data_IF_356149839801
#
_entry.id   IF_356149839801
#
_cell.length_a   1.000
_cell.length_b   1.000
_cell.length_c   1.000
_cell.angle_alpha   90.00
_cell.angle_beta   90.00
_cell.angle_gamma   90.00
#
_symmetry.space_group_name_H-M   'P 1'
#
loop_
_entity.id
_entity.type
_entity.pdbx_description
1 polymer ?
#
# COMPACT_ATOMS: atom_id res chain seq x y z
N UNK A 1 -6.30 -47.12 57.28
CA UNK A 1 -5.27 -46.98 56.95
C UNK A 1 -4.64 -47.09 55.13
N UNK A 2 -4.59 -46.32 54.08
CA UNK A 2 -4.58 -44.51 54.12
C UNK A 2 -4.70 -44.51 52.63
N UNK A 3 -5.83 -44.17 52.10
CA UNK A 3 -6.22 -42.89 51.60
C UNK A 3 -4.88 -42.29 50.70
N UNK A 4 -5.93 -41.43 48.96
CA UNK A 4 -4.99 -40.36 48.75
C UNK A 4 -4.60 -40.89 47.19
N UNK A 5 -4.89 -40.62 45.66
CA UNK A 5 -5.57 -39.40 45.30
C UNK A 5 -5.50 -39.41 44.14
N UNK A 6 -6.49 -38.92 43.28
CA UNK A 6 -6.37 -38.22 41.83
C UNK A 6 -5.51 -38.28 40.67
N UNK A 7 -5.81 -38.66 39.22
CA UNK A 7 -5.95 -38.32 38.56
C UNK A 7 -7.38 -37.58 37.71
N UNK A 8 -7.38 -36.70 38.39
CA UNK A 8 -8.74 -36.14 37.45
C UNK A 8 -7.96 -35.77 36.09
N UNK A 9 -7.90 -36.33 34.99
CA UNK A 9 -7.97 -35.93 33.67
C UNK A 9 -8.13 -34.25 33.31
N UNK A 10 -7.05 -33.40 33.70
CA UNK A 10 -8.06 -32.17 33.01
C UNK A 10 -7.49 -32.14 31.61
N UNK A 11 -8.76 -31.44 31.04
CA UNK A 11 -9.16 -31.85 29.76
C UNK A 11 -8.59 -30.42 29.95
N UNK A 12 -8.01 -29.83 29.13
CA UNK A 12 -7.30 -28.09 28.66
C UNK A 12 -8.65 -27.69 27.89
N UNK A 13 -9.86 -27.55 28.31
CA UNK A 13 -10.43 -26.72 27.26
C UNK A 13 -9.86 -25.38 27.02
N UNK A 14 -9.27 -25.22 26.01
CA UNK A 14 -8.93 -24.30 25.49
C UNK A 14 -9.87 -23.62 24.58
N UNK A 15 -10.86 -23.20 25.12
CA UNK A 15 -11.84 -22.03 24.73
C UNK A 15 -11.04 -20.65 24.11
N UNK A 16 -9.90 -20.98 22.76
CA UNK A 16 -9.96 -19.74 22.59
C UNK A 16 -10.93 -19.31 21.68
N UNK A 17 -12.42 -18.35 22.88
CA UNK A 17 -13.18 -17.90 22.18
C UNK A 17 -12.20 -16.31 22.08
N UNK A 18 -11.99 -16.22 20.55
CA UNK A 18 -11.79 -15.45 19.83
C UNK A 18 -12.65 -14.43 19.51
N UNK A 19 -13.30 -14.13 20.65
CA UNK A 19 -14.44 -12.58 19.73
C UNK A 19 -13.45 -11.56 19.84
N UNK A 20 -12.54 -11.81 19.28
CA UNK A 20 -11.39 -10.49 18.45
C UNK A 20 -12.79 -9.58 17.52
N UNK A 21 -13.29 -8.70 18.56
CA UNK A 21 -13.74 -7.81 17.67
C UNK A 21 -13.46 -7.69 16.30
N UNK A 22 -14.16 -8.07 15.13
CA UNK A 22 -13.83 -7.80 13.75
C UNK A 22 -13.63 -6.41 13.31
N UNK A 23 -12.34 -5.61 13.70
CA UNK A 23 -11.70 -4.80 13.32
C UNK A 23 -11.69 -4.69 11.81
N UNK A 24 -12.29 -4.00 10.68
CA UNK A 24 -11.94 -3.95 9.77
C UNK A 24 -12.15 -2.84 8.86
N UNK A 25 -11.56 -2.39 7.86
CA UNK A 25 -11.45 -1.01 7.41
C UNK A 25 -12.54 -1.05 6.85
N UNK A 26 -13.05 0.21 7.18
CA UNK A 26 -14.59 1.10 6.42
C UNK A 26 -14.42 1.47 5.24
N UNK A 27 -14.59 1.63 4.13
CA UNK A 27 -14.47 2.82 3.21
C UNK A 27 -15.85 2.89 2.82
N UNK A 28 -15.83 4.62 3.02
CA UNK A 28 -17.73 4.57 2.20
C UNK A 28 -17.03 5.87 1.40
N UNK A 29 -17.93 5.84 0.36
CA UNK A 29 -18.22 6.37 -0.64
C UNK A 29 -19.75 7.81 -0.75
N UNK A 30 -18.61 8.86 -1.08
CA UNK A 30 -19.55 10.43 -1.38
C UNK A 30 -19.78 10.03 -2.92
N UNK A 31 -20.78 10.55 -3.33
CA UNK A 31 -21.54 10.19 -5.27
C UNK A 31 -22.16 10.82 -5.47
N UNK A 32 -22.73 11.29 -7.12
CA UNK A 32 -23.61 11.47 -7.36
C UNK A 32 -24.44 10.69 -7.31
N UNK A 33 -25.94 10.98 -6.63
CA UNK A 33 -27.04 9.74 -6.60
C UNK A 33 -27.68 9.60 -8.50
N UNK A 34 -27.21 10.44 -9.41
CA UNK A 34 -27.27 9.49 -10.67
C UNK A 34 -26.15 8.72 -11.28
N UNK A 35 -25.38 8.44 -10.56
CA UNK A 35 -24.38 7.57 -11.19
C UNK A 35 -24.50 6.36 -11.67
N UNK A 36 -23.99 5.85 -12.72
CA UNK A 36 -24.40 4.48 -13.17
C UNK A 36 -24.15 3.30 -12.21
N UNK A 37 -25.23 2.95 -12.14
CA UNK A 37 -25.91 1.93 -11.04
C UNK A 37 -24.44 0.33 -10.98
N UNK A 38 -24.02 0.54 -12.02
CA UNK A 38 -23.06 -0.97 -12.44
C UNK A 38 -21.56 0.20 -12.04
N UNK A 39 -21.66 1.00 -12.17
CA UNK A 39 -20.12 1.72 -11.93
C UNK A 39 -20.28 1.70 -10.09
N UNK A 40 -21.50 1.96 -9.44
CA UNK A 40 -21.33 2.16 -7.98
C UNK A 40 -21.02 0.93 -7.36
N UNK A 41 -21.10 -0.54 -7.81
CA UNK A 41 -22.29 -1.65 -7.59
C UNK A 41 -20.35 -2.37 -7.88
N UNK A 42 -19.58 -2.07 -8.68
CA UNK A 42 -18.07 -1.97 -9.05
C UNK A 42 -17.18 -1.45 -8.00
N UNK A 43 -17.55 -0.31 -7.68
CA UNK A 43 -16.51 0.86 -6.72
C UNK A 43 -16.74 0.01 -4.89
N UNK A 44 -18.64 -0.59 -5.41
CA UNK A 44 -18.59 -1.16 -3.95
C UNK A 44 -17.39 -2.30 -4.23
N UNK A 45 -17.81 -3.48 -5.25
CA UNK A 45 -16.76 -4.61 -4.59
C UNK A 45 -15.25 -4.73 -4.91
N UNK A 46 -14.77 -3.18 -5.41
CA UNK A 46 -13.35 -3.12 -4.86
C UNK A 46 -13.07 -2.77 -3.89
N UNK A 47 -13.48 -1.80 -3.40
CA UNK A 47 -14.14 -1.25 -1.43
C UNK A 47 -13.45 -2.64 -0.78
N UNK A 48 -14.99 -3.54 -1.00
CA UNK A 48 -14.75 -4.67 -0.28
C UNK A 48 -13.51 -5.81 -0.56
N UNK A 49 -12.93 -5.45 -1.62
CA UNK A 49 -11.42 -6.22 -1.85
C UNK A 49 -10.43 -5.88 -0.54
N UNK A 50 -10.44 -4.67 -0.38
CA UNK A 50 -9.51 -3.97 0.33
C UNK A 50 -10.08 -3.84 1.93
N UNK A 51 -11.53 -4.17 2.02
CA UNK A 51 -11.63 -4.21 3.33
C UNK A 51 -11.72 -6.01 4.10
N UNK A 52 -11.67 -6.32 3.21
CA UNK A 52 -11.26 -8.11 3.51
C UNK A 52 -9.99 -8.37 3.48
N UNK A 53 -9.15 -7.57 3.15
CA UNK A 53 -7.93 -7.70 3.58
C UNK A 53 -7.15 -6.47 4.09
N UNK A 54 -7.43 -5.42 4.58
CA UNK A 54 -6.98 -5.21 5.52
C UNK A 54 -7.72 -4.58 7.19
N UNK A 55 -6.80 -4.49 7.97
CA UNK A 55 -7.61 -5.07 9.40
C UNK A 55 -7.70 -4.02 10.67
N UNK A 56 -7.74 -2.46 10.08
CA UNK A 56 -7.62 -1.88 10.90
C UNK A 56 -8.69 -1.25 11.31
N UNK A 57 -8.97 -0.77 12.49
CA UNK A 57 -10.37 -0.12 12.60
C UNK A 57 -10.89 1.26 12.63
N UNK A 58 -10.68 1.52 10.89
CA UNK A 58 -10.53 3.14 10.45
C UNK A 58 -11.79 3.18 9.85
N UNK A 59 -12.11 4.23 9.23
CA UNK A 59 -13.09 4.54 8.05
C UNK A 59 -12.01 5.84 7.10
N UNK A 60 -12.20 5.01 5.95
CA UNK A 60 -11.66 6.16 4.67
C UNK A 60 -13.25 6.51 3.87
N UNK A 61 -12.73 7.85 3.94
CA UNK A 61 -13.77 8.12 3.26
C UNK A 61 -13.58 9.25 1.60
N UNK A 62 -13.99 8.42 0.69
CA UNK A 62 -13.89 8.77 -1.05
C UNK A 62 -14.88 9.10 -1.49
N UNK A 63 -14.51 10.45 -2.16
CA UNK A 63 -15.51 11.46 -3.50
C UNK A 63 -15.02 9.91 -4.27
N UNK A 64 -16.50 9.55 -5.07
CA UNK A 64 -16.45 8.61 -6.49
C UNK A 64 -17.16 9.32 -7.43
N UNK A 65 -16.54 9.15 -8.71
CA UNK A 65 -17.20 10.20 -9.74
C UNK A 65 -16.87 8.88 -11.10
N UNK A 66 -17.67 8.99 -11.73
CA UNK A 66 -17.75 8.60 -13.37
C UNK A 66 -18.30 9.48 -14.52
N UNK A 67 -17.49 10.15 -15.34
CA UNK A 67 -17.15 11.55 -15.51
C UNK A 67 -16.17 11.37 -16.98
N UNK A 68 -16.27 12.40 -17.29
CA UNK A 68 -15.38 12.57 -18.56
C UNK A 68 -13.95 12.78 -18.15
N UNK A 69 -12.76 12.43 -18.39
CA UNK A 69 -11.53 12.64 -18.11
C UNK A 69 -10.51 12.66 -19.44
N UNK A 70 -9.22 12.77 -19.19
CA UNK A 70 -8.39 13.09 -20.44
C UNK A 70 -8.16 11.44 -20.81
N UNK A 71 -7.90 11.90 -22.20
CA UNK A 71 -7.80 10.77 -23.02
C UNK A 71 -6.38 10.02 -22.84
N UNK A 72 -7.01 8.58 -23.23
CA UNK A 72 -5.94 7.23 -22.25
C UNK A 72 -6.45 7.30 -21.30
N UNK A 73 -6.84 8.05 -20.02
CA UNK A 73 -6.87 7.86 -18.76
C UNK A 73 -8.47 7.03 -18.61
N UNK A 74 -8.42 5.51 -17.99
CA UNK A 74 -9.90 4.50 -17.53
C UNK A 74 -9.85 5.44 -16.03
N UNK A 75 -8.84 5.48 -14.78
CA UNK A 75 -9.45 5.82 -13.79
C UNK A 75 -8.51 7.28 -13.33
N UNK A 76 -8.41 7.77 -12.32
CA UNK A 76 -7.86 8.54 -11.49
C UNK A 76 -7.70 8.64 -10.08
N UNK A 77 -6.96 8.74 -8.91
CA UNK A 77 -7.03 9.04 -8.09
C UNK A 77 -6.36 10.72 -7.47
N UNK A 78 -6.69 10.75 -6.74
CA UNK A 78 -6.37 12.20 -6.21
C UNK A 78 -6.19 11.99 -4.83
N UNK A 79 -5.34 11.66 -4.14
CA UNK A 79 -5.38 11.46 -2.51
C UNK A 79 -5.50 12.64 -1.89
N UNK A 80 -6.42 12.92 -0.52
CA UNK A 80 -6.34 14.49 0.40
C UNK A 80 -4.87 13.45 1.28
N UNK A 81 -3.38 14.53 1.43
CA UNK A 81 -2.09 14.37 2.17
C UNK A 81 -1.96 15.44 3.13
N UNK A 82 -1.01 15.15 3.68
CA UNK A 82 0.00 16.08 4.37
C UNK A 82 1.13 15.51 4.73
N UNK A 83 1.85 16.55 5.93
CA UNK A 83 2.75 15.85 6.29
C UNK A 83 3.10 15.83 7.84
N UNK A 84 4.06 14.83 8.17
CA UNK A 84 4.54 14.03 9.44
C UNK A 84 5.80 14.32 9.27
N UNK A 85 6.76 14.66 10.52
CA UNK A 85 8.00 14.25 10.81
C UNK A 85 8.45 12.93 10.12
N UNK A 86 9.76 12.49 10.12
CA UNK A 86 10.05 10.90 9.92
C UNK A 86 9.68 10.63 11.14
N UNK A 87 10.58 11.32 11.93
CA UNK A 87 10.83 10.42 13.65
C UNK A 87 9.53 10.18 13.93
N UNK A 88 7.94 11.49 14.00
CA UNK A 88 7.11 10.67 14.15
C UNK A 88 6.26 9.74 13.44
N UNK A 89 6.39 9.59 11.78
CA UNK A 89 5.87 8.69 11.26
C UNK A 89 7.11 6.96 11.31
N UNK A 90 7.75 6.94 12.02
CA UNK A 90 9.03 5.98 12.40
C UNK A 90 8.16 5.67 13.75
N UNK A 91 8.16 6.74 14.55
CA UNK A 91 7.19 6.12 15.70
C UNK A 91 6.04 5.24 15.65
N UNK A 92 5.09 6.16 14.92
CA UNK A 92 3.64 5.72 14.48
C UNK A 92 4.18 3.95 14.34
N UNK A 93 4.65 3.84 12.84
CA UNK A 93 4.94 2.02 12.74
C UNK A 93 5.49 1.47 13.70
N UNK A 94 6.21 1.89 14.33
CA UNK A 94 6.83 1.09 16.15
C UNK A 94 5.48 0.64 16.77
N UNK A 95 4.66 1.69 16.79
CA UNK A 95 3.46 1.36 18.00
C UNK A 95 2.42 0.90 17.22
N UNK A 96 2.75 0.63 15.58
CA UNK A 96 1.34 0.06 14.63
C UNK A 96 1.96 -1.63 14.44
N UNK A 97 3.11 -1.63 14.65
CA UNK A 97 3.89 -3.18 14.65
C UNK A 97 3.15 -4.14 14.89
N UNK A 98 2.42 -5.28 13.92
CA UNK A 98 2.16 -6.30 14.29
C UNK A 98 2.18 -7.38 13.43
N UNK A 99 3.28 -7.35 12.70
CA UNK A 99 3.50 -8.81 11.54
C UNK A 99 5.50 -8.90 11.65
N UNK A 100 5.76 -9.90 11.09
CA UNK A 100 7.19 -9.90 10.62
C UNK A 100 7.37 -9.04 9.61
N UNK A 101 6.68 -8.88 8.65
CA UNK A 101 6.84 -7.57 7.51
C UNK A 101 7.17 -6.10 8.29
N UNK A 102 6.64 -5.72 9.48
CA UNK A 102 6.20 -4.26 10.35
C UNK A 102 7.83 -4.66 10.97
N UNK A 103 7.89 -5.60 11.99
CA UNK A 103 9.19 -5.73 12.32
C UNK A 103 10.60 -5.25 11.42
N UNK A 104 10.69 -6.06 10.04
CA UNK A 104 11.67 -6.00 9.36
C UNK A 104 11.89 -4.49 8.76
N UNK A 105 10.47 -4.64 8.41
CA UNK A 105 10.68 -2.61 7.88
C UNK A 105 11.39 -1.77 8.94
N UNK A 106 10.57 -1.26 10.48
CA UNK A 106 11.07 -0.85 11.29
C UNK A 106 12.79 -0.96 11.72
N UNK A 107 13.19 -2.19 12.03
CA UNK A 107 14.43 -2.88 12.13
C UNK A 107 15.53 -2.06 11.69
N UNK A 108 15.02 -2.00 9.98
CA UNK A 108 15.88 -1.31 9.15
C UNK A 108 15.90 0.61 8.66
N UNK A 109 15.01 0.58 9.43
CA UNK A 109 14.55 2.53 8.98
C UNK A 109 15.94 3.08 10.05
N UNK A 110 16.70 3.91 9.41
CA UNK A 110 17.48 5.02 10.69
C UNK A 110 16.52 5.10 11.56
N UNK A 111 17.30 5.75 12.65
CA UNK A 111 17.05 5.63 13.99
C UNK A 111 17.07 7.19 14.65
N UNK A 112 17.60 7.81 13.51
CA UNK A 112 17.97 9.41 13.90
C UNK A 112 16.24 10.04 13.22
N UNK A 113 16.35 11.06 13.48
CA UNK A 113 15.09 12.60 13.07
C UNK A 113 15.11 12.20 11.46
N UNK A 114 16.19 11.93 10.64
CA UNK A 114 16.08 11.99 9.27
C UNK A 114 16.70 11.06 8.49
N UNK A 115 16.39 11.01 7.28
CA UNK A 115 16.76 10.10 6.29
C UNK A 115 17.89 10.47 5.42
N UNK A 116 18.60 9.70 5.04
CA UNK A 116 20.05 10.19 3.72
C UNK A 116 19.72 9.88 2.26
N UNK A 117 19.10 10.57 1.55
CA UNK A 117 18.25 10.04 0.11
C UNK A 117 19.57 10.79 -0.79
N UNK A 118 18.71 9.22 -1.56
CA UNK A 118 19.81 9.60 -3.00
C UNK A 118 19.17 10.13 -3.99
N UNK A 119 19.09 11.07 -4.70
CA UNK A 119 18.10 11.93 -5.23
C UNK A 119 18.75 12.63 -6.52
N UNK A 120 18.30 13.27 -7.98
CA UNK A 120 18.57 13.98 -8.65
C UNK A 120 17.68 15.20 -9.36
N UNK A 121 17.53 15.69 -10.30
CA UNK A 121 17.25 16.56 -10.98
C UNK A 121 16.73 18.34 -9.87
N UNK A 122 17.49 18.35 -8.84
CA UNK A 122 17.09 18.95 -7.94
C UNK A 122 18.19 20.68 -8.64
N UNK A 123 17.45 21.75 -8.23
CA UNK A 123 18.61 23.15 -8.27
C UNK A 123 19.73 23.73 -7.63
N UNK A 124 19.92 22.49 -6.30
CA UNK A 124 21.04 22.28 -5.76
C UNK A 124 22.08 20.85 -6.07
N UNK A 125 21.42 20.39 -7.25
CA UNK A 125 22.63 19.41 -7.98
C UNK A 125 24.02 19.65 -7.78
N UNK A 126 24.70 19.18 -7.48
CA UNK A 126 26.50 19.33 -7.32
C UNK A 126 27.18 19.07 -8.90
N UNK A 127 25.86 18.45 -9.93
CA UNK A 127 26.85 18.23 -11.16
C UNK A 127 25.96 19.42 -12.52
N UNK A 128 25.29 20.16 -11.18
CA UNK A 128 24.76 21.56 -11.85
C UNK A 128 23.12 21.63 -11.82
N UNK A 129 22.20 22.95 -11.88
CA UNK A 129 20.79 22.53 -11.38
C UNK A 129 19.95 21.94 -12.57
N UNK A 130 19.45 20.78 -12.10
CA UNK A 130 18.74 20.23 -12.77
C UNK A 130 19.23 18.90 -13.34
N UNK A 131 20.31 18.72 -12.95
CA UNK A 131 21.12 17.43 -13.68
C UNK A 131 20.59 16.37 -13.50
N UNK A 132 20.78 15.22 -13.95
CA UNK A 132 20.28 14.13 -13.99
C UNK A 132 20.99 12.94 -12.99
N UNK A 133 22.16 13.32 -12.76
CA UNK A 133 23.28 12.87 -12.21
C UNK A 133 22.87 13.03 -10.64
N UNK A 134 22.69 11.96 -10.21
CA UNK A 134 22.30 11.42 -8.87
C UNK A 134 23.07 11.65 -7.73
N UNK A 135 22.73 11.91 -6.75
CA UNK A 135 23.70 12.40 -5.54
C UNK A 135 22.91 11.97 -4.38
N UNK A 136 23.80 12.01 -3.24
CA UNK A 136 22.94 11.76 -1.80
C UNK A 136 22.95 13.19 -1.08
N UNK A 137 21.86 13.33 -0.46
CA UNK A 137 21.16 14.63 -0.11
C UNK A 137 21.29 14.02 1.63
N UNK A 138 22.01 14.11 2.50
CA UNK A 138 21.90 14.04 3.91
C UNK A 138 22.28 15.12 4.65
N UNK A 139 22.01 16.18 4.68
CA UNK A 139 21.45 17.72 5.02
C UNK A 139 21.04 17.37 6.43
N UNK A 140 20.26 16.49 6.26
CA UNK A 140 18.79 16.81 7.14
C UNK A 140 18.60 17.56 7.32
N UNK A 141 17.58 18.55 5.87
CA UNK A 141 17.03 19.55 6.35
C UNK A 141 15.08 18.92 5.64
N UNK A 142 14.64 19.70 5.53
CA UNK A 142 13.15 19.88 4.94
C UNK A 142 12.56 18.11 4.08
N UNK A 143 13.65 17.76 3.06
CA UNK A 143 13.03 17.17 2.47
C UNK A 143 13.73 15.67 3.62
N UNK A 144 14.57 15.58 3.88
CA UNK A 144 15.08 14.87 5.06
C UNK A 144 14.27 14.29 6.13
N UNK A 145 13.48 15.43 6.91
CA UNK A 145 13.20 14.85 7.91
C UNK A 145 11.59 14.66 8.21
N UNK A 146 10.92 14.87 6.54
CA UNK A 146 9.34 14.89 6.58
C UNK A 146 8.93 13.81 5.47
N UNK A 147 8.02 12.93 6.02
CA UNK A 147 7.22 12.48 4.92
C UNK A 147 6.13 12.69 4.62
N UNK A 148 5.64 12.92 3.51
CA UNK A 148 4.16 13.33 2.93
C UNK A 148 3.37 11.93 2.47
N UNK A 149 2.08 11.85 3.79
CA UNK A 149 1.48 10.03 3.18
C UNK A 149 0.24 10.60 3.23
N UNK A 150 -1.23 9.92 2.75
CA UNK A 150 -2.21 10.14 2.38
C UNK A 150 -2.86 10.03 3.72
N UNK A 151 -4.10 10.83 3.58
CA UNK A 151 -5.01 11.15 5.21
C UNK A 151 -5.04 9.55 5.17
N UNK A 152 -5.40 8.43 4.84
CA UNK A 152 -5.37 7.13 4.78
C UNK A 152 -4.69 6.78 5.49
N UNK A 153 -3.21 6.76 5.31
CA UNK A 153 -1.75 6.68 6.10
C UNK A 153 -2.07 6.90 7.35
N UNK A 154 -2.29 7.88 7.24
CA UNK A 154 -2.54 8.83 8.86
C UNK A 154 -3.29 8.25 9.63
N UNK A 155 -4.86 7.86 9.24
CA UNK A 155 -5.72 6.96 9.93
C UNK A 155 -5.16 5.46 10.29
N UNK A 156 -4.50 4.73 9.48
CA UNK A 156 -3.80 3.39 10.09
C UNK A 156 -3.19 3.04 10.75
N UNK A 157 -2.15 4.40 10.87
CA UNK A 157 -1.04 4.65 11.68
C UNK A 157 -1.47 5.29 13.24
N UNK A 158 -2.98 5.60 13.28
CA UNK A 158 -3.51 6.29 14.55
C UNK A 158 -3.29 7.59 14.71
N UNK A 159 -2.36 8.70 13.92
CA UNK A 159 -2.27 9.61 13.78
C UNK A 159 -3.11 10.79 13.39
N UNK A 160 -4.50 10.26 13.24
CA UNK A 160 -5.51 11.06 13.32
C UNK A 160 -6.83 10.55 14.14
N UNK A 161 -7.76 11.09 14.55
CA UNK A 161 -8.91 11.05 15.38
C UNK A 161 -9.71 9.99 14.77
N UNK A 162 -10.65 9.25 15.06
CA UNK A 162 -11.74 8.67 14.51
C UNK A 162 -13.10 9.56 13.93
N UNK A 163 -13.07 10.48 15.05
CA UNK A 163 -13.91 11.69 15.00
C UNK A 163 -14.21 12.42 13.67
N UNK A 164 -12.70 12.30 12.96
CA UNK A 164 -12.29 13.67 11.82
C UNK A 164 -13.02 12.89 10.52
N UNK A 165 -13.85 12.97 9.84
CA UNK A 165 -14.76 13.23 8.54
C UNK A 165 -14.27 13.18 7.40
N UNK A 166 -13.12 13.94 6.93
CA UNK A 166 -12.48 14.45 6.30
C UNK A 166 -12.26 13.61 5.18
N UNK A 167 -12.60 13.48 3.88
CA UNK A 167 -12.46 13.07 2.74
C UNK A 167 -10.79 12.74 2.48
N UNK A 168 -10.64 11.22 2.30
CA UNK A 168 -9.18 11.01 2.41
C UNK A 168 -8.81 10.90 0.79
N UNK A 169 -9.94 10.99 -0.16
CA UNK A 169 -9.29 11.66 -1.77
C UNK A 169 -10.49 11.17 -2.52
N UNK A 170 -10.67 11.61 -3.90
CA UNK A 170 -11.52 11.53 -5.10
C UNK A 170 -10.65 10.33 -6.11
N UNK A 171 -11.40 9.66 -6.32
CA UNK A 171 -11.43 8.39 -7.47
C UNK A 171 -12.67 9.29 -8.46
N UNK A 172 -11.82 8.93 -9.80
CA UNK A 172 -12.73 9.64 -11.09
C UNK A 172 -12.65 8.37 -12.06
N UNK A 173 -13.39 8.07 -12.81
CA UNK A 173 -13.41 6.77 -13.63
C UNK A 173 -14.09 7.65 -15.21
N UNK A 174 -12.96 7.21 -16.35
CA UNK A 174 -13.68 7.74 -17.63
C UNK A 174 -14.71 7.04 -17.98
N UNK A 175 -15.96 8.16 -18.12
CA UNK A 175 -17.30 7.91 -18.95
C UNK A 175 -16.85 7.46 -20.30
N UNK A 176 -16.33 7.97 -20.76
CA UNK A 176 -15.62 7.79 -22.51
C UNK A 176 -15.00 6.02 -22.42
N UNK A 177 -14.57 5.66 -21.67
CA UNK A 177 -14.62 4.05 -22.03
C UNK A 177 -15.88 2.93 -21.01
N UNK A 178 -16.60 3.70 -20.69
CA UNK A 178 -18.47 3.03 -20.24
C UNK A 178 -18.41 1.51 -21.08
N UNK A 179 -18.54 2.02 -22.51
CA UNK A 179 -18.79 1.03 -23.43
C UNK A 179 -17.86 -0.36 -23.20
N UNK A 180 -16.67 -0.14 -22.60
CA UNK A 180 -15.54 -1.40 -23.01
C UNK A 180 -15.25 -1.97 -21.42
N UNK A 181 -16.02 -1.12 -20.43
CA UNK A 181 -15.31 -1.91 -19.43
C UNK A 181 -16.46 -2.63 -18.71
N UNK A 182 -15.99 -4.08 -17.79
CA UNK A 182 -16.44 -5.06 -17.79
C UNK A 182 -16.97 -4.70 -16.28
N UNK A 183 -18.03 -5.18 -15.89
CA UNK A 183 -18.42 -4.67 -14.53
C UNK A 183 -18.63 -6.10 -13.67
N UNK A 184 -18.48 -7.23 -14.16
CA UNK A 184 -18.48 -8.45 -13.62
C UNK A 184 -17.20 -9.31 -13.84
N UNK A 185 -16.43 -9.36 -12.53
CA UNK A 185 -15.20 -10.20 -13.39
C UNK A 185 -15.33 -11.75 -12.52
N UNK A 186 -16.68 -12.38 -12.68
CA UNK A 186 -17.02 -13.26 -11.82
C UNK A 186 -17.23 -14.45 -13.01
N UNK A 187 -17.32 -14.36 -14.42
CA UNK A 187 -17.59 -14.90 -15.51
C UNK A 187 -16.03 -15.16 -16.60
N UNK A 188 -15.02 -13.95 -15.21
CA UNK A 188 -13.79 -13.81 -16.39
C UNK A 188 -13.51 -12.22 -17.03
N UNK A 189 -12.96 -11.58 -17.62
CA UNK A 189 -12.66 -10.70 -18.30
C UNK A 189 -13.04 -10.82 -19.77
N UNK A 190 -13.93 -10.12 -20.40
CA UNK A 190 -13.80 -10.18 -22.02
C UNK A 190 -12.86 -9.69 -22.45
N UNK A 191 -12.40 -10.29 -23.84
CA UNK A 191 -11.03 -9.95 -24.68
C UNK A 191 -11.27 -8.57 -25.48
N UNK A 192 -12.03 -8.37 -25.50
CA UNK A 192 -12.06 -6.95 -25.47
C UNK A 192 -12.79 -5.85 -24.27
N UNK A 193 -12.75 -6.50 -23.40
CA UNK A 193 -13.44 -5.41 -21.89
C UNK A 193 -11.89 -4.73 -21.51
N UNK A 194 -12.13 -4.34 -20.66
CA UNK A 194 -11.53 -3.90 -19.42
C UNK A 194 -11.63 -4.34 -17.61
N UNK A 195 -11.53 -4.83 -17.07
CA UNK A 195 -11.85 -4.88 -15.51
C UNK A 195 -12.09 -3.98 -14.73
N UNK A 196 -13.19 -3.38 -15.06
CA UNK A 196 -13.46 -1.59 -14.18
C UNK A 196 -13.20 -2.44 -12.43
N UNK A 197 -13.59 -3.41 -12.12
CA UNK A 197 -13.53 -3.80 -10.57
C UNK A 197 -12.19 -3.71 -10.19
N UNK A 198 -11.05 -4.31 -11.38
CA UNK A 198 -9.72 -4.57 -11.02
C UNK A 198 -9.40 -3.07 -10.94
N UNK A 199 -9.54 -2.22 -12.06
CA UNK A 199 -9.13 -0.41 -11.90
C UNK A 199 -9.90 0.00 -11.19
N UNK A 200 -10.78 -0.25 -10.59
CA UNK A 200 -11.35 0.38 -9.57
C UNK A 200 -9.97 0.35 -7.45
N UNK A 201 -9.90 -0.95 -7.51
CA UNK A 201 -9.40 -1.47 -6.90
C UNK A 201 -7.75 -1.18 -7.13
N UNK A 202 -7.21 -0.77 -7.99
CA UNK A 202 -5.87 -0.39 -8.47
C UNK A 202 -6.17 0.95 -7.74
N UNK A 203 -7.50 2.23 -7.82
CA UNK A 203 -7.18 3.50 -7.45
C UNK A 203 -7.14 3.36 -6.48
N UNK A 204 -8.19 2.62 -5.71
CA UNK A 204 -8.17 2.52 -3.80
C UNK A 204 -7.07 2.48 -3.52
N UNK A 205 -6.11 1.40 -3.99
CA UNK A 205 -5.09 1.39 -3.04
C UNK A 205 -3.74 2.57 -3.28
N UNK A 206 -3.95 3.75 -4.71
CA UNK A 206 -3.34 5.09 -4.54
C UNK A 206 -3.41 5.96 -3.19
N UNK A 207 -5.15 5.51 -2.93
CA UNK A 207 -6.09 6.73 -1.97
C UNK A 207 -5.14 5.95 -0.50
N UNK A 208 -5.09 4.81 -0.51
CA UNK A 208 -4.31 4.17 0.70
C UNK A 208 -3.06 4.22 1.08
N UNK A 209 -2.38 4.35 0.30
CA UNK A 209 -1.33 4.80 0.59
C UNK A 209 0.19 4.51 -0.36
N UNK A 210 -0.34 3.69 -1.51
CA UNK A 210 0.74 3.49 -2.83
C UNK A 210 1.33 4.40 -3.57
N UNK A 211 1.49 5.28 -3.18
CA UNK A 211 1.93 6.94 -4.14
C UNK A 211 3.33 7.01 -3.82
N UNK A 212 4.22 7.68 -4.84
CA UNK A 212 5.89 8.08 -4.51
C UNK A 212 5.80 9.28 -4.88
N UNK A 213 6.79 9.94 -4.25
CA UNK A 213 6.55 11.58 -4.19
C UNK A 213 8.19 11.40 -5.81
N UNK A 214 8.72 10.49 -5.87
CA UNK A 214 9.55 10.61 -6.90
C UNK A 214 8.46 11.27 -8.57
N UNK A 215 7.11 10.77 -8.19
CA UNK A 215 6.61 11.57 -9.80
C UNK A 215 6.29 13.08 -9.62
N UNK A 216 6.66 13.68 -8.55
CA UNK A 216 6.76 15.22 -8.46
C UNK A 216 8.10 15.42 -8.62
N UNK A 217 9.29 14.91 -8.55
CA UNK A 217 10.71 14.74 -8.72
C UNK A 217 11.10 14.87 -10.19
N UNK A 218 10.56 13.61 -10.89
CA UNK A 218 10.56 13.49 -12.46
C UNK A 218 9.72 14.82 -13.07
N UNK A 219 9.16 15.95 -12.79
CA UNK A 219 8.55 16.65 -13.64
C UNK A 219 10.24 18.18 -12.93
N UNK A 220 10.45 17.88 -11.93
CA UNK A 220 11.59 18.57 -12.27
C UNK A 220 12.89 19.41 -13.05
N UNK A 221 12.36 19.61 -14.23
CA UNK A 221 13.17 19.76 -15.63
C UNK A 221 14.28 20.20 -15.45
N UNK A 222 13.64 21.47 -14.76
CA UNK A 222 14.88 22.83 -14.95
C UNK A 222 15.64 23.26 -13.89
N UNK A 223 15.52 22.17 -12.46
CA UNK A 223 16.15 22.57 -11.10
C UNK A 223 15.48 24.34 -10.73
N UNK A 224 14.78 24.17 -10.92
CA UNK A 224 13.90 25.31 -10.43
C UNK A 224 13.58 25.07 -8.87
N UNK A 225 13.61 23.96 -8.18
CA UNK A 225 13.42 23.79 -6.86
C UNK A 225 14.56 23.25 -6.29
N UNK A 226 14.95 23.51 -4.90
CA UNK A 226 16.17 23.02 -4.64
C UNK A 226 15.42 22.19 -3.41
N UNK A 227 16.82 20.57 -3.26
CA UNK A 227 16.06 19.66 -2.63
C UNK A 227 15.27 19.83 -1.35
N UNK A 228 15.35 20.91 -0.19
CA UNK A 228 14.59 21.31 0.62
C UNK A 228 12.91 21.28 0.76
N UNK A 229 12.82 22.00 -1.00
CA UNK A 229 10.96 21.89 -1.13
C UNK A 229 10.86 20.77 -1.81
N UNK A 230 11.59 19.21 -1.63
CA UNK A 230 10.77 18.11 -2.01
C UNK A 230 10.11 17.09 -0.68
N UNK A 231 9.30 18.19 0.07
CA UNK A 231 8.99 17.36 1.11
C UNK A 231 7.79 16.22 0.37
N UNK A 232 8.21 15.37 -0.50
CA UNK A 232 6.90 14.43 -1.15
C UNK A 232 7.38 12.64 -0.92
N UNK A 233 8.63 12.76 0.15
CA UNK A 233 8.88 11.51 0.19
C UNK A 233 7.44 10.49 0.79
N UNK A 234 6.98 9.41 -0.29
CA UNK A 234 5.98 8.98 0.24
C UNK A 234 6.25 7.58 1.62
N UNK A 235 5.49 7.23 2.21
CA UNK A 235 5.52 5.77 2.97
C UNK A 235 5.91 4.43 2.17
N UNK A 236 5.81 4.43 0.76
CA UNK A 236 6.41 3.70 0.02
C UNK A 236 7.55 3.77 -0.48
N UNK A 237 8.04 5.29 -0.62
CA UNK A 237 9.33 5.19 -0.91
C UNK A 237 10.34 5.45 0.25
N UNK A 238 10.25 5.30 1.42
CA UNK A 238 11.26 4.78 2.54
C UNK A 238 11.55 3.55 2.35
N UNK A 239 10.82 2.97 1.46
CA UNK A 239 11.20 1.16 1.25
C UNK A 239 12.31 1.22 -0.38
N UNK A 240 12.42 2.15 -0.40
CA UNK A 240 12.82 2.50 -2.30
C UNK A 240 14.55 2.56 -2.23
N UNK A 241 14.89 1.63 -2.56
CA UNK A 241 16.51 1.58 -2.51
C UNK A 241 17.05 0.57 -4.39
N UNK A 242 18.57 1.04 -4.01
CA UNK A 242 18.82 0.45 -5.47
C UNK A 242 20.35 -0.05 -5.06
N UNK A 243 20.79 -0.36 -5.93
CA UNK A 243 22.41 -0.89 -5.85
C UNK A 243 23.37 0.16 -5.52
N UNK A 244 23.12 1.55 -6.25
CA UNK A 244 23.58 2.46 -6.17
C UNK A 244 23.63 3.41 -5.19
N UNK A 245 22.10 3.75 -4.33
CA UNK A 245 22.09 3.98 -3.11
C UNK A 245 22.55 3.38 -2.08
N UNK A 246 22.81 1.65 -1.81
CA UNK A 246 23.29 0.83 -0.74
C UNK A 246 24.69 1.40 -0.92
N UNK A 247 25.41 1.36 -2.54
CA UNK A 247 27.35 1.65 -2.56
C UNK A 247 27.10 2.90 -2.10
N UNK A 248 26.49 3.93 -2.26
CA UNK A 248 27.03 5.43 -1.80
C UNK A 248 26.07 5.85 -0.46
N UNK A 249 25.72 4.98 0.34
CA UNK A 249 25.07 4.73 1.96
C UNK A 249 24.46 5.36 2.17
N UNK A 250 23.46 5.54 1.39
CA UNK A 250 22.00 6.37 1.13
C UNK A 250 21.20 5.64 1.87
N UNK A 251 19.87 6.10 2.79
CA UNK A 251 18.87 5.07 3.14
C UNK A 251 17.80 4.82 2.36
N UNK A 252 17.78 5.43 1.26
CA UNK A 252 16.78 5.09 -0.03
C UNK A 252 16.89 6.04 -1.17
N UNK A 253 16.79 5.41 -2.12
CA UNK A 253 16.76 5.82 -3.45
C UNK A 253 15.33 6.48 -4.60
N UNK A 254 15.54 7.36 -4.07
CA UNK A 254 14.25 8.67 -4.39
C UNK A 254 14.72 9.60 -5.92
N UNK A 255 15.35 9.19 -6.79
CA UNK A 255 15.74 9.80 -7.70
C UNK A 255 14.75 9.16 -9.01
N UNK A 256 14.49 9.53 -9.67
CA UNK A 256 13.99 9.22 -11.34
C UNK A 256 15.20 9.05 -12.57
N UNK A 257 14.84 7.92 -12.71
CA UNK A 257 16.43 7.54 -13.73
C UNK A 257 15.64 6.03 -14.43
N UNK A 258 16.66 5.55 -15.26
CA UNK A 258 16.64 4.01 -16.19
C UNK A 258 17.02 3.10 -14.93
N UNK A 259 17.46 2.62 -13.58
CA UNK A 259 18.53 2.34 -12.95
C UNK A 259 16.89 1.65 -12.25
N UNK A 260 16.94 0.44 -12.27
CA UNK A 260 15.74 -0.34 -11.32
C UNK A 260 15.77 -0.09 -9.86
N UNK A 261 14.81 0.27 -9.10
CA UNK A 261 14.30 0.35 -7.71
C UNK A 261 13.90 -0.54 -7.27
N UNK A 262 13.91 -0.95 -6.10
CA UNK A 262 13.15 -2.17 -5.50
C UNK A 262 12.94 -1.74 -4.61
N UNK A 263 11.52 -2.79 -4.29
CA UNK A 263 11.05 -2.71 -2.93
C UNK A 263 11.96 -3.73 -2.13
N UNK A 264 12.42 -3.24 -0.87
CA UNK A 264 13.53 -3.81 0.00
C UNK A 264 12.94 -2.95 1.79
N UNK A 265 13.07 -4.47 2.35
CA UNK A 265 12.80 -3.71 3.78
C UNK A 265 13.97 -3.85 4.95
N UNK A 266 15.15 -4.07 4.11
CA UNK A 266 16.03 -4.72 4.88
C UNK A 266 17.44 -3.67 4.14
N UNK A 267 17.32 -2.60 4.10
CA UNK A 267 18.52 -1.50 3.33
C UNK A 267 18.90 -2.25 1.90
N UNK A 268 18.22 -2.36 0.88
CA UNK A 268 18.76 -3.26 -0.15
C UNK A 268 19.35 -4.36 0.11
N UNK A 269 19.40 -5.09 1.03
CA UNK A 269 20.35 -6.19 1.11
C UNK A 269 19.41 -7.66 0.55
N UNK A 270 17.60 -7.70 0.64
CA UNK A 270 17.00 -8.63 -0.35
C UNK A 270 16.09 -7.10 -1.18
N UNK A 271 15.93 -7.89 -2.74
CA UNK A 271 14.86 -7.54 -3.42
C UNK A 271 13.65 -8.57 -3.29
N UNK A 272 12.56 -7.73 -3.02
CA UNK A 272 10.87 -7.84 -3.07
C UNK A 272 10.64 -7.94 -4.13
N UNK A 273 10.68 -6.66 -4.56
CA UNK A 273 10.07 -6.14 -5.69
C UNK A 273 10.51 -5.73 -6.58
N UNK A 274 10.21 -4.47 -7.50
CA UNK A 274 10.63 -3.78 -8.29
C UNK A 274 9.85 -2.82 -8.89
N UNK A 275 9.92 -1.19 -8.56
CA UNK A 275 8.91 -0.48 -8.94
C UNK A 275 9.19 0.65 -10.23
N UNK A 276 8.27 0.88 -10.79
CA UNK A 276 8.84 2.00 -11.87
C UNK A 276 9.19 3.29 -11.51
N UNK A 277 10.07 3.97 -12.25
CA UNK A 277 10.68 4.68 -12.17
C UNK A 277 11.00 5.73 -12.29
N UNK A 278 9.38 6.58 -12.96
CA UNK A 278 9.38 8.13 -13.12
C UNK A 278 8.70 8.09 -14.80
N UNK A 279 7.80 8.67 -15.01
CA UNK A 279 7.17 9.03 -16.97
C UNK A 279 8.19 9.37 -17.58
N UNK A 280 9.02 10.28 -17.11
CA UNK A 280 9.64 11.50 -17.88
C UNK A 280 11.04 10.79 -18.06
N UNK A 281 11.89 11.01 -16.95
CA UNK A 281 13.49 10.15 -16.77
C UNK A 281 13.61 9.31 -16.61
N UNK A 282 12.62 8.15 -15.61
CA UNK A 282 12.42 7.18 -15.68
C UNK A 282 12.46 5.73 -16.87
N UNK A 283 11.40 4.86 -16.64
CA UNK A 283 11.37 3.91 -17.71
C UNK A 283 9.56 3.89 -17.92
N UNK A 284 9.16 5.28 -18.23
CA UNK A 284 7.89 5.83 -18.97
C UNK A 284 6.87 5.56 -18.24
N UNK A 285 6.51 5.33 -17.04
CA UNK A 285 5.70 5.01 -15.89
C UNK A 285 5.95 5.26 -14.68
N UNK A 286 4.81 5.79 -14.08
CA UNK A 286 4.50 7.08 -12.68
C UNK A 286 5.21 6.16 -11.33
N UNK A 287 6.05 6.45 -10.98
CA UNK A 287 6.92 5.59 -9.44
C UNK A 287 5.87 5.80 -9.06
N UNK A 288 4.90 5.86 -8.59
CA UNK A 288 3.94 5.33 -7.78
C UNK A 288 3.04 3.93 -8.30
N UNK A 289 3.95 3.13 -8.88
CA UNK A 289 3.64 1.85 -9.38
C UNK A 289 4.60 0.88 -9.27
N UNK A 290 4.15 -0.22 -8.99
CA UNK A 290 5.24 -1.81 -9.38
C UNK A 290 5.67 -1.48 -10.99
N UNK A 291 6.73 -1.98 -11.27
CA UNK A 291 6.99 -2.56 -12.39
C UNK A 291 5.89 -3.02 -13.27
N UNK A 292 5.92 -2.76 -14.64
CA UNK A 292 4.92 -3.04 -15.55
C UNK A 292 4.96 -4.10 -16.78
N UNK A 293 4.06 -4.52 -16.59
CA UNK A 293 4.34 -6.29 -17.20
C UNK A 293 4.78 -7.20 -16.63
N UNK A 294 5.10 -6.74 -15.41
CA UNK A 294 5.91 -7.91 -14.03
C UNK A 294 4.67 -9.26 -13.67
N UNK A 295 3.72 -8.96 -13.43
CA UNK A 295 2.81 -9.59 -12.75
C UNK A 295 2.48 -9.19 -11.48
N UNK A 296 3.23 -8.48 -10.53
CA UNK A 296 3.60 -8.18 -9.02
C UNK A 296 2.53 -7.94 -8.63
N UNK A 297 1.53 -7.04 -8.99
CA UNK A 297 0.42 -7.11 -8.03
C UNK A 297 -0.57 -6.24 -8.53
N UNK A 298 -2.04 -5.42 -7.86
CA UNK A 298 -2.86 -4.33 -8.74
C UNK A 298 -2.59 -3.07 -8.75
N UNK A 299 -1.22 -2.79 -8.26
CA UNK A 299 -0.74 -1.58 -8.66
C UNK A 299 0.20 -1.48 -9.49
N UNK A 300 -0.11 -2.03 -10.40
CA UNK A 300 0.73 -2.21 -12.22
C UNK A 300 0.25 -0.91 -12.75
N UNK A 301 1.25 -0.31 -13.38
CA UNK A 301 0.87 1.32 -13.88
C UNK A 301 -0.58 1.03 -15.33
N UNK A 302 -0.63 -0.41 -16.07
CA UNK A 302 -1.51 -0.63 -17.00
C UNK A 302 -2.67 -1.69 -16.56
N UNK A 303 -3.84 -1.82 -17.34
CA UNK A 303 -4.31 -3.11 -17.23
C UNK A 303 -4.78 -3.17 -18.90
N UNK A 304 -4.63 -4.54 -19.22
CA UNK A 304 -4.52 -4.79 -20.60
C UNK A 304 -6.10 -5.17 -20.74
N UNK A 305 -6.50 -5.51 -22.12
CA UNK A 305 -7.90 -6.36 -22.29
C UNK A 305 -8.08 -7.26 -22.16
N UNK A 306 -9.17 -7.92 -21.08
CA UNK A 306 -9.18 -9.48 -20.76
C UNK A 306 -8.57 -9.45 -19.81
N UNK A 307 -7.48 -8.39 -19.09
CA UNK A 307 -6.89 -8.80 -18.16
C UNK A 307 -7.35 -9.20 -17.19
N UNK A 308 -7.67 -9.94 -16.12
CA UNK A 308 -8.88 -10.06 -14.57
C UNK A 308 -7.59 -9.55 -13.36
N UNK A 309 -7.95 -8.30 -13.14
CA UNK A 309 -6.53 -7.78 -12.22
C UNK A 309 -6.96 -8.14 -10.26
N UNK A 310 -6.14 -8.62 -9.85
CA UNK A 310 -6.56 -8.86 -8.22
C UNK A 310 -5.45 -8.40 -7.32
N UNK A 311 -5.72 -8.11 -6.38
CA UNK A 311 -4.42 -7.88 -5.33
C UNK A 311 -3.71 -9.19 -4.62
N UNK A 312 -2.48 -8.88 -5.05
CA UNK A 312 -1.23 -10.40 -4.54
C UNK A 312 -0.97 -10.01 -3.42
N UNK A 313 -0.19 -10.65 -3.31
CA UNK A 313 0.75 -10.80 -1.81
C UNK A 313 1.86 -9.67 -1.21
N UNK A 314 2.50 -9.30 -2.76
CA UNK A 314 3.49 -8.58 -2.77
C UNK A 314 2.39 -7.04 -2.59
N UNK A 315 1.33 -6.76 -2.79
CA UNK A 315 0.79 -5.50 -2.59
C UNK A 315 0.51 -5.35 -1.03
N UNK A 316 -0.28 -6.81 0.03
CA UNK A 316 -0.09 -6.64 0.94
C UNK A 316 0.89 -7.00 1.97
N UNK A 317 2.43 -6.88 1.38
CA UNK A 317 3.20 -6.86 2.14
C UNK A 317 3.27 -5.52 1.96
N UNK A 318 3.82 -4.84 0.86
CA UNK A 318 3.47 -3.21 1.21
C UNK A 318 2.82 -2.22 1.67
N UNK A 319 1.61 -2.68 1.84
CA UNK A 319 0.70 -1.79 2.47
C UNK A 319 0.38 -2.34 4.53
N UNK A 320 1.02 -3.45 4.40
CA UNK A 320 1.90 -3.58 5.83
C UNK A 320 2.94 -3.02 6.40
N UNK A 321 4.06 -2.51 5.34
CA UNK A 321 5.08 -1.86 5.81
C UNK A 321 4.99 -0.52 5.61
N UNK A 322 3.47 0.07 5.04
CA UNK A 322 3.37 1.73 5.02
C UNK A 322 2.64 1.58 6.19
N UNK A 323 2.16 0.62 7.11
CA UNK A 323 1.00 0.82 8.03
C UNK A 323 -0.04 0.63 8.28
N UNK A 324 -0.61 -0.06 7.38
CA UNK A 324 -1.83 -1.31 7.45
C UNK A 324 -1.74 -2.77 7.87
N UNK A 325 -2.66 -3.04 8.67
CA UNK A 325 -2.72 -4.35 9.37
C UNK A 325 -3.12 -5.60 8.28
N UNK A 326 -2.53 -6.56 8.24
CA UNK A 326 -2.92 -7.27 7.21
C UNK A 326 -2.78 -8.87 8.07
N UNK A 327 -3.74 -9.99 7.84
CA UNK A 327 -3.43 -11.07 8.56
C UNK A 327 -2.04 -11.90 8.43
N UNK A 328 -1.77 -11.96 9.57
CA UNK A 328 -0.32 -13.01 9.44
C UNK A 328 -0.66 -14.32 8.64
N UNK A 329 0.09 -15.10 7.77
CA UNK A 329 0.01 -16.11 7.27
C UNK A 329 -0.69 -17.24 7.87
N UNK A 330 0.36 -17.59 8.93
CA UNK A 330 0.48 -18.34 9.99
C UNK A 330 -0.74 -18.43 11.32
N UNK A 331 -1.34 -17.24 11.41
CA UNK A 331 -2.32 -17.39 11.94
C UNK A 331 -3.70 -17.76 11.21
N UNK A 332 -3.48 -17.79 9.68
CA UNK A 332 -4.60 -18.32 9.27
C UNK A 332 -4.32 -19.55 8.80
N UNK A 333 -2.82 -20.72 8.64
CA UNK A 333 -2.47 -21.75 8.93
C UNK A 333 -2.81 -22.27 10.41
N UNK A 334 -2.89 -22.02 11.49
CA UNK A 334 -3.18 -22.18 12.54
C UNK A 334 -4.58 -22.25 12.99
N UNK A 335 -5.64 -21.17 12.38
CA UNK A 335 -6.84 -21.61 12.71
C UNK A 335 -7.24 -22.55 11.44
N UNK A 336 -6.97 -22.94 10.50
CA UNK A 336 -7.22 -23.83 9.39
C UNK A 336 -6.79 -25.10 10.08
N UNK A 337 -6.34 -25.19 10.82
CA UNK A 337 -5.10 -26.71 11.57
C UNK A 337 -6.14 -27.01 12.84
N UNK A 338 -6.81 -25.78 13.47
CA UNK A 338 -8.05 -26.06 14.82
C UNK A 338 -8.83 -26.73 14.54
N UNK A 339 -9.20 -25.63 13.53
CA UNK A 339 -10.83 -25.83 12.78
C UNK A 339 -11.23 -27.72 12.21
N UNK A 340 -9.57 -28.18 11.43
CA UNK A 340 -10.14 -29.37 11.31
C UNK A 340 -9.26 -30.17 12.53
N UNK A 341 -8.60 -29.74 13.13
CA UNK A 341 -8.72 -30.95 15.02
C UNK A 341 -9.87 -30.78 15.33
N UNK A 342 -10.79 -29.65 15.33
CA UNK A 342 -11.74 -29.94 15.50
C UNK A 342 -13.33 -30.94 15.00
N UNK A 343 -12.87 -30.50 13.76
CA UNK A 343 -13.67 -31.63 13.28
C UNK A 343 -13.63 -32.86 12.96
N UNK A 344 -12.09 -33.76 13.13
CA UNK A 344 -11.78 -34.46 13.47
C UNK A 344 -12.25 -35.34 14.35
N UNK A 345 -11.80 -34.58 16.01
CA UNK A 345 -12.60 -35.05 16.87
C UNK A 345 -14.15 -35.07 17.21
N UNK A 346 -15.01 -34.64 16.62
CA UNK A 346 -16.53 -34.65 16.99
C UNK A 346 -17.03 -35.63 15.82
N UNK A 347 -15.92 -36.26 14.45
CA UNK A 347 -16.41 -37.09 14.00
C UNK A 347 -15.65 -38.65 14.31
N UNK A 348 -14.82 -38.51 15.54
CA UNK A 348 -14.68 -39.40 16.45
C UNK A 348 -15.63 -39.92 17.10
N UNK A 349 -16.22 -38.96 18.03
CA UNK A 349 -16.83 -39.19 19.21
C UNK A 349 -18.33 -39.68 18.40
N UNK A 350 -18.99 -39.12 17.22
CA UNK A 350 -20.14 -39.54 16.77
C UNK A 350 -19.90 -41.10 16.23
N UNK A 351 -18.52 -41.90 15.99
CA UNK A 351 -18.35 -43.04 15.56
C UNK A 351 -18.17 -43.88 16.79
N UNK A 352 -18.11 -43.58 18.18
CA UNK A 352 -17.77 -44.47 19.45
C UNK A 352 -19.49 -44.28 20.62
N UNK A 353 -20.50 -43.59 20.05
CA UNK A 353 -21.63 -43.43 20.33
C UNK A 353 -22.90 -44.35 19.24
#
# INVERSE_FOLDING_TARGET
MKTLKNLLKIVPLLACAYAGSAQALTINFTYDPAMDARALAGFQTAANRWQNVLHDNVQVNLNIAFAALNPGVLGSTSSTQGTVSYAGFRQALINDAKTTTDLAAIANLPAGPCMSVMMNGTGINPAGSGNIATFVDNNCNENNRTIRATWANFRALGLIPDSDKRSDGSISFSSGFASIFDFDPTDGIGAGMIDFIGVATHEIGHALGFISGVDTLDLNRSGGFSDALFTYIAPADVFRCSPASKAAGADIDWSADNRDKFFSLDNCTTTLSIFSNGRTNGDGQQASHWKDNRGIGILDPTAARGELLAISQMDLMMFDAIGWDVPEPASIALFSLGAAALAGSRRRKQKQA
#
